data_IF_323144377849
#
_entry.id   IF_323144377849
#
_cell.length_a   1.000
_cell.length_b   1.000
_cell.length_c   1.000
_cell.angle_alpha   90.00
_cell.angle_beta   90.00
_cell.angle_gamma   90.00
#
_symmetry.space_group_name_H-M   'P 1'
#
loop_
_entity.id
_entity.type
_entity.pdbx_description
1 polymer ?
#
# COMPACT_ATOMS: atom_id res chain seq x y z
N UNK A 1 -16.01 11.77 -9.71
CA UNK A 1 -16.18 12.62 -8.09
C UNK A 1 -15.41 11.79 -6.75
N UNK A 2 -14.52 12.66 -6.53
CA UNK A 2 -13.71 11.95 -5.28
C UNK A 2 -14.55 12.50 -3.81
N UNK A 3 -14.54 12.17 -3.08
CA UNK A 3 -14.95 12.02 -1.56
C UNK A 3 -14.30 11.84 -1.07
N UNK A 4 -13.08 12.28 -0.45
CA UNK A 4 -12.27 12.69 1.01
C UNK A 4 -12.62 11.75 2.25
N UNK A 5 -12.16 10.81 2.88
CA UNK A 5 -12.34 10.39 4.45
C UNK A 5 -11.52 11.97 5.07
N UNK A 6 -12.04 12.44 5.97
CA UNK A 6 -11.92 13.56 6.92
C UNK A 6 -11.29 13.09 8.71
N UNK A 7 -12.36 11.44 8.81
CA UNK A 7 -11.84 10.69 10.04
C UNK A 7 -13.49 10.30 10.65
N UNK A 8 -14.50 11.23 9.94
CA UNK A 8 -15.83 10.84 10.29
C UNK A 8 -16.35 9.86 10.08
N UNK A 9 -15.74 8.83 9.12
CA UNK A 9 -16.31 7.87 8.74
C UNK A 9 -17.26 7.68 7.43
N UNK A 10 -17.03 8.70 6.66
CA UNK A 10 -17.79 9.07 4.95
C UNK A 10 -18.07 7.84 4.71
N UNK A 11 -19.29 8.16 4.42
CA UNK A 11 -19.83 6.77 3.41
C UNK A 11 -19.71 7.24 2.14
N UNK A 12 -19.09 6.16 1.12
CA UNK A 12 -18.76 6.22 -0.06
C UNK A 12 -17.33 7.37 -0.35
N UNK A 13 -16.55 7.44 0.46
CA UNK A 13 -15.19 7.64 0.70
C UNK A 13 -13.96 6.81 0.10
N UNK A 14 -13.75 7.51 -1.23
CA UNK A 14 -12.35 7.02 -2.09
C UNK A 14 -11.41 7.70 -2.07
N UNK A 15 -10.84 8.52 -1.05
CA UNK A 15 -9.55 9.20 -0.85
C UNK A 15 -9.09 9.53 0.19
N UNK A 16 -8.35 9.41 0.83
CA UNK A 16 -7.71 9.35 1.92
C UNK A 16 -7.24 11.08 2.27
N UNK A 17 -7.11 11.74 0.91
CA UNK A 17 -6.34 12.78 0.49
C UNK A 17 -7.21 13.55 -0.35
N UNK A 18 -6.97 14.90 -0.15
CA UNK A 18 -7.54 15.85 -1.22
C UNK A 18 -6.74 16.52 -2.23
N UNK A 19 -7.42 17.02 -3.22
CA UNK A 19 -6.25 17.71 -4.36
C UNK A 19 -5.87 18.93 -4.19
N UNK A 20 -6.06 19.73 -3.01
CA UNK A 20 -5.27 20.62 -2.37
C UNK A 20 -3.84 19.95 -1.45
N UNK A 21 -3.98 18.90 -0.66
CA UNK A 21 -3.29 18.61 -0.32
C UNK A 21 -1.97 18.17 -0.86
N UNK A 22 -2.33 17.35 -2.08
CA UNK A 22 -1.61 17.07 -3.06
C UNK A 22 -0.58 17.83 -3.78
N UNK A 23 -0.92 19.30 -3.96
CA UNK A 23 -0.12 19.89 -4.45
C UNK A 23 0.65 21.08 -3.11
N UNK A 24 -0.16 21.01 -2.21
CA UNK A 24 0.98 21.45 -0.74
C UNK A 24 2.28 20.60 -0.53
N UNK A 25 1.84 19.22 -0.80
CA UNK A 25 2.68 18.37 0.18
C UNK A 25 3.51 17.86 -1.23
N UNK A 26 3.47 18.14 -2.21
CA UNK A 26 4.44 18.07 -3.44
C UNK A 26 5.22 19.38 -3.83
N UNK A 27 4.65 20.27 -3.78
CA UNK A 27 5.15 21.52 -4.20
C UNK A 27 6.54 21.58 -2.60
N UNK A 28 6.37 21.30 -1.80
CA UNK A 28 7.29 21.70 -0.38
C UNK A 28 8.84 20.65 -0.84
N UNK A 29 7.99 19.82 -1.72
CA UNK A 29 9.52 18.78 -2.16
C UNK A 29 10.16 19.38 -3.30
N UNK A 30 9.57 20.03 -3.88
CA UNK A 30 9.93 20.80 -5.32
C UNK A 30 9.38 19.69 -6.86
N UNK A 31 8.74 19.08 -5.96
CA UNK A 31 8.45 18.17 -7.22
C UNK A 31 6.73 18.95 -8.33
N UNK A 32 7.15 18.30 -9.12
CA UNK A 32 6.10 18.90 -10.28
C UNK A 32 4.50 18.37 -9.69
N UNK A 33 3.89 19.24 -9.84
CA UNK A 33 2.29 19.58 -9.47
C UNK A 33 1.25 20.19 -10.52
N UNK A 34 1.98 20.51 -11.56
CA UNK A 34 1.16 20.95 -12.67
C UNK A 34 0.11 20.10 -13.11
N UNK A 35 -0.65 18.86 -13.00
CA UNK A 35 -1.48 18.18 -13.64
C UNK A 35 -2.90 18.36 -13.65
N UNK A 36 -3.30 18.25 -14.65
CA UNK A 36 -4.97 18.45 -14.61
C UNK A 36 -6.02 18.07 -13.20
N UNK A 37 -6.75 18.67 -12.49
CA UNK A 37 -7.07 18.51 -11.36
C UNK A 37 -7.71 16.91 -11.94
N UNK A 38 -8.98 16.43 -12.61
CA UNK A 38 -9.05 15.43 -12.89
C UNK A 38 -7.71 14.02 -13.34
N UNK A 39 -6.97 14.62 -13.30
CA UNK A 39 -5.68 13.68 -13.47
C UNK A 39 -5.46 13.37 -11.65
N UNK A 40 -5.14 14.39 -10.76
CA UNK A 40 -5.50 14.66 -9.48
C UNK A 40 -5.51 13.65 -8.70
N UNK A 41 -7.24 13.65 -8.82
CA UNK A 41 -8.12 13.21 -8.68
C UNK A 41 -8.12 11.58 -9.21
N UNK A 42 -7.94 11.35 -10.07
CA UNK A 42 -7.60 10.01 -10.43
C UNK A 42 -6.90 8.92 -9.74
N UNK A 43 -5.30 9.60 -9.89
CA UNK A 43 -4.07 9.34 -9.49
C UNK A 43 -4.20 8.97 -7.95
N UNK A 44 -5.18 10.06 -6.66
CA UNK A 44 -5.74 9.78 -4.88
C UNK A 44 -6.38 8.72 -5.13
N UNK A 45 -7.52 8.59 -6.17
CA UNK A 45 -8.20 7.51 -5.87
C UNK A 45 -7.06 6.12 -5.93
N UNK A 46 -6.94 6.13 -7.22
CA UNK A 46 -5.66 4.75 -7.65
C UNK A 46 -4.81 4.68 -6.27
N UNK A 47 -4.27 5.45 -5.46
CA UNK A 47 -3.19 5.66 -4.59
C UNK A 47 -3.91 4.60 -3.00
N UNK A 48 -5.13 5.39 -3.00
CA UNK A 48 -5.86 4.70 -1.80
C UNK A 48 -6.49 2.93 -2.68
N UNK A 49 -7.13 2.89 -3.69
CA UNK A 49 -7.60 1.54 -3.79
C UNK A 49 -6.08 0.52 -3.46
N UNK A 50 -4.63 1.28 -3.71
CA UNK A 50 -3.77 0.49 -3.43
C UNK A 50 -3.34 0.18 -2.35
N UNK A 51 -3.28 0.84 -0.94
CA UNK A 51 -3.62 1.15 0.35
C UNK A 51 -4.40 0.07 0.77
N UNK A 52 -5.52 0.38 0.41
CA UNK A 52 -7.25 -0.84 0.59
C UNK A 52 -6.57 -2.01 0.56
N UNK A 53 -5.92 -2.33 -1.09
CA UNK A 53 -5.97 -3.63 -1.31
C UNK A 53 -4.48 -4.36 -1.03
N UNK A 54 -3.33 -3.64 -0.37
CA UNK A 54 -2.27 -4.23 0.45
C UNK A 54 -1.97 -3.99 1.72
N UNK A 55 -2.61 -3.14 2.27
CA UNK A 55 -2.49 -2.86 3.79
C UNK A 55 -3.65 -3.07 4.09
N UNK A 56 -3.71 -3.62 5.84
CA UNK A 56 -4.65 -3.93 7.26
C UNK A 56 -4.73 -2.86 8.19
N UNK A 57 -5.49 -2.05 8.30
CA UNK A 57 -5.63 -0.81 9.63
C UNK A 57 -5.65 -2.32 10.93
N UNK A 58 -5.05 -1.99 11.87
CA UNK A 58 -4.93 -2.57 12.60
C UNK A 58 -5.96 -2.94 13.84
N UNK A 59 -7.43 -2.12 13.83
CA UNK A 59 -9.03 -2.34 13.96
C UNK A 59 -9.69 -2.57 13.52
N UNK A 60 -11.20 -2.67 13.29
CA UNK A 60 -12.23 -2.55 13.37
C UNK A 60 -12.66 -1.18 12.35
N UNK A 61 -13.03 -1.14 11.38
CA UNK A 61 -13.95 0.36 10.86
C UNK A 61 -14.48 1.04 11.81
N UNK A 62 -14.71 2.33 12.32
CA UNK A 62 -15.73 2.85 13.04
C UNK A 62 -16.92 2.57 12.59
N UNK A 63 -17.40 2.30 11.54
CA UNK A 63 -18.65 2.13 10.76
C UNK A 63 -18.91 1.53 9.63
N UNK A 64 -19.75 0.55 9.80
CA UNK A 64 -19.54 -0.31 8.27
C UNK A 64 -20.28 0.04 7.16
N UNK A 65 -20.92 1.65 7.53
CA UNK A 65 -21.40 2.41 6.47
C UNK A 65 -20.46 3.28 5.88
N UNK A 66 -18.98 3.53 6.60
CA UNK A 66 -17.60 4.25 6.00
C UNK A 66 -17.30 3.34 4.55
N UNK A 67 -16.83 4.44 3.11
CA UNK A 67 -15.74 4.04 2.43
C UNK A 67 -14.83 3.35 2.37
N UNK A 68 -14.16 3.79 3.44
CA UNK A 68 -12.32 3.24 3.62
C UNK A 68 -12.11 2.10 5.13
N UNK A 69 -10.60 1.89 4.89
CA UNK A 69 -10.58 1.15 6.34
C UNK A 69 -10.83 2.13 6.98
N UNK A 70 -9.85 3.86 7.35
CA UNK A 70 -9.89 4.53 8.11
C UNK A 70 -11.45 5.30 7.66
N UNK A 71 -11.66 5.85 8.97
CA UNK A 71 -11.33 5.84 10.53
C UNK A 71 -11.66 4.54 11.42
N UNK A 72 -10.35 4.10 12.23
CA UNK A 72 -10.38 2.94 13.27
C UNK A 72 -11.34 2.87 14.31
N UNK A 73 -11.78 2.69 15.32
CA UNK A 73 -12.28 2.55 16.50
C UNK A 73 -11.31 3.24 17.28
N UNK A 74 -11.84 4.09 18.12
CA UNK A 74 -10.95 4.95 18.83
C UNK A 74 -9.88 6.19 18.24
N UNK A 75 -10.13 6.24 16.56
CA UNK A 75 -9.50 7.37 16.10
C UNK A 75 -10.49 8.37 15.63
N UNK A 76 -9.79 9.65 16.14
CA UNK A 76 -10.59 10.83 15.58
C UNK A 76 -9.93 11.38 14.03
N UNK A 77 -9.37 10.93 13.35
CA UNK A 77 -8.96 11.82 12.05
C UNK A 77 -7.93 10.23 11.13
N UNK A 78 -8.38 10.11 9.93
CA UNK A 78 -7.01 9.74 9.04
C UNK A 78 -5.51 9.98 10.02
N UNK A 79 -4.37 8.79 10.18
CA UNK A 79 -3.01 8.93 10.20
C UNK A 79 -2.40 9.92 9.06
N UNK A 80 -1.97 10.79 9.80
CA UNK A 80 -0.94 11.13 8.79
C UNK A 80 -0.05 10.74 7.78
N UNK A 81 0.21 9.08 8.24
CA UNK A 81 1.70 8.41 7.61
C UNK A 81 0.23 8.13 6.42
N UNK A 82 -1.10 7.49 6.55
CA UNK A 82 -1.75 7.34 5.72
C UNK A 82 -2.03 8.33 4.31
N UNK A 83 -2.86 9.50 5.37
CA UNK A 83 -2.47 10.75 4.09
C UNK A 83 -1.29 10.73 3.06
N UNK A 84 0.57 11.04 3.93
CA UNK A 84 1.05 11.20 3.05
C UNK A 84 1.53 9.97 2.03
N UNK A 85 1.30 8.57 2.53
CA UNK A 85 1.40 7.77 1.58
C UNK A 85 0.26 7.58 0.71
N UNK A 86 -1.02 7.98 0.79
CA UNK A 86 -1.75 8.34 -0.53
C UNK A 86 -1.37 9.53 -1.56
N UNK A 87 -0.95 10.46 -1.25
CA UNK A 87 0.13 11.35 -1.92
C UNK A 87 0.94 10.77 -2.72
N UNK A 88 2.17 10.25 -1.58
CA UNK A 88 3.21 10.03 -2.55
C UNK A 88 2.78 8.70 -3.73
N UNK A 89 1.89 7.86 -3.43
CA UNK A 89 1.40 6.99 -4.40
C UNK A 89 0.66 7.73 -5.55
N UNK A 90 -0.02 8.90 -5.13
CA UNK A 90 -1.18 9.43 -6.40
C UNK A 90 0.03 10.27 -7.52
N UNK A 91 1.24 10.58 -6.81
CA UNK A 91 1.89 11.01 -7.68
C UNK A 91 2.99 10.01 -8.79
N UNK A 92 3.01 8.57 -8.04
CA UNK A 92 3.44 7.75 -8.66
C UNK A 92 2.40 7.31 -10.12
N UNK A 93 1.17 7.05 -9.08
CA UNK A 93 0.22 6.48 -10.38
C UNK A 93 -0.38 7.31 -11.89
N UNK A 94 0.03 9.06 -11.20
CA UNK A 94 0.25 9.92 -13.12
C UNK A 94 1.31 9.56 -13.51
N UNK A 95 2.61 9.23 -13.27
CA UNK A 95 3.77 8.22 -13.70
C UNK A 95 3.32 7.04 -14.34
N UNK A 96 3.05 6.30 -14.40
CA UNK A 96 2.53 5.20 -14.16
C UNK A 96 1.67 4.37 -13.96
N UNK A 97 1.36 3.16 -13.92
CA UNK A 97 0.73 2.32 -13.57
C UNK A 97 1.00 1.69 -12.42
N UNK A 98 0.46 1.90 -10.64
CA UNK A 98 0.76 1.56 -9.84
C UNK A 98 0.45 -0.08 -9.30
N UNK A 99 -0.40 -0.67 -9.89
CA UNK A 99 -0.35 -2.39 -10.00
C UNK A 99 -0.44 -2.61 -11.43
N UNK A 100 1.23 -2.81 -12.18
CA UNK A 100 1.22 -3.59 -12.85
C UNK A 100 1.39 -5.12 -13.00
N UNK A 101 0.63 -6.20 -13.68
CA UNK A 101 0.31 -7.37 -13.92
C UNK A 101 1.64 -7.57 -13.06
N UNK A 102 1.23 -8.86 -12.24
CA UNK A 102 2.25 -9.64 -11.40
C UNK A 102 3.19 -10.76 -12.45
N UNK A 103 4.74 -10.29 -12.63
CA UNK A 103 5.22 -11.42 -13.25
C UNK A 103 5.78 -12.33 -11.87
N UNK A 104 5.31 -13.69 -11.91
CA UNK A 104 5.93 -14.37 -10.96
C UNK A 104 7.24 -14.55 -11.48
N UNK A 105 7.92 -14.14 -10.01
CA UNK A 105 9.50 -14.39 -10.19
C UNK A 105 10.08 -16.03 -9.60
N UNK A 106 11.27 -16.79 -10.23
CA UNK A 106 11.13 -17.55 -9.56
C UNK A 106 12.54 -16.96 -8.48
N UNK A 107 12.73 -17.66 -7.40
CA UNK A 107 13.98 -17.19 -6.44
C UNK A 107 14.31 -19.02 -6.38
N UNK A 108 16.34 -18.82 -6.35
CA UNK A 108 16.99 -19.97 -6.36
C UNK A 108 17.42 -19.88 -5.38
N UNK A 109 17.33 -21.08 -4.78
CA UNK A 109 19.28 -20.93 -3.36
C UNK A 109 19.34 -22.10 -3.12
N UNK A 110 20.56 -22.08 -3.70
CA UNK A 110 21.71 -23.23 -3.72
C UNK A 110 22.43 -23.22 -2.60
N UNK A 111 22.35 -24.21 -1.44
CA UNK A 111 22.70 -24.44 -0.56
C UNK A 111 24.09 -25.94 -1.06
N UNK A 112 25.44 -25.65 -0.71
CA UNK A 112 26.82 -26.38 -1.36
C UNK A 112 27.04 -26.90 0.16
N UNK A 113 26.76 -28.14 0.12
CA UNK A 113 27.00 -28.95 1.39
C UNK A 113 28.02 -29.92 1.05
N UNK A 114 29.52 -29.71 2.48
CA UNK A 114 30.40 -30.49 1.81
C UNK A 114 30.29 -32.09 1.62
N UNK A 115 30.52 -32.56 0.73
CA UNK A 115 31.02 -34.01 0.36
C UNK A 115 29.89 -34.69 -0.05
N UNK A 116 29.13 -33.75 -0.49
CA UNK A 116 28.00 -34.66 -0.96
C UNK A 116 26.93 -33.52 -1.47
N UNK A 117 27.63 -33.20 -2.94
CA UNK A 117 26.55 -32.70 -4.03
C UNK A 117 26.17 -31.03 -3.70
N UNK A 118 26.05 -30.38 -4.69
CA UNK A 118 24.82 -29.38 -5.01
C UNK A 118 23.28 -29.58 -4.81
N UNK A 119 22.95 -28.94 -3.69
CA UNK A 119 21.32 -29.29 -3.59
C UNK A 119 20.52 -28.02 -3.81
N UNK A 120 20.20 -27.75 -5.18
CA UNK A 120 19.11 -26.89 -5.55
C UNK A 120 17.69 -26.76 -5.35
N UNK A 121 17.27 -25.59 -4.66
CA UNK A 121 15.83 -25.75 -4.42
C UNK A 121 15.37 -24.57 -5.21
N UNK A 122 14.29 -24.57 -6.28
CA UNK A 122 13.92 -23.42 -5.94
C UNK A 122 12.57 -23.21 -6.07
N UNK A 123 11.73 -22.02 -5.21
CA UNK A 123 11.03 -21.46 -4.68
C UNK A 123 10.37 -20.34 -6.04
N UNK A 124 8.84 -20.39 -5.68
CA UNK A 124 8.57 -19.11 -6.31
C UNK A 124 8.34 -18.27 -5.75
N UNK A 125 9.25 -17.07 -5.82
CA UNK A 125 9.28 -16.16 -5.65
C UNK A 125 8.07 -15.02 -4.66
N UNK A 126 7.31 -14.53 -3.46
CA UNK A 126 6.23 -13.26 -3.49
C UNK A 126 7.00 -12.40 -3.68
N UNK A 127 5.97 -11.83 -4.87
CA UNK A 127 6.76 -10.32 -5.30
C UNK A 127 7.29 -9.68 -4.34
N UNK A 128 8.41 -9.09 -4.68
CA UNK A 128 8.49 -8.06 -3.51
C UNK A 128 7.86 -6.87 -3.86
N UNK A 129 8.02 -5.96 -2.48
CA UNK A 129 7.03 -4.74 -2.06
C UNK A 129 7.98 -3.56 -3.27
N UNK A 130 6.72 -3.07 -4.46
CA UNK A 130 7.70 -2.37 -5.39
C UNK A 130 7.45 -1.04 -4.76
N UNK A 131 7.14 -0.74 -3.56
CA UNK A 131 7.28 1.01 -2.77
C UNK A 131 7.45 0.67 -1.60
N UNK A 132 8.78 0.37 -1.33
CA UNK A 132 9.41 -0.03 0.16
C UNK A 132 9.41 0.74 0.90
N UNK A 133 9.85 2.52 0.50
CA UNK A 133 9.44 3.77 1.34
C UNK A 133 8.71 4.16 1.54
N UNK A 134 7.06 3.83 0.70
CA UNK A 134 5.58 3.94 1.51
C UNK A 134 5.40 2.80 2.54
N UNK A 135 5.57 1.56 2.74
CA UNK A 135 5.67 0.68 3.32
C UNK A 135 6.59 0.78 4.94
N UNK A 136 7.33 1.63 4.41
CA UNK A 136 8.36 2.10 5.76
C UNK A 136 7.60 3.28 6.52
N UNK A 137 6.96 4.14 5.53
CA UNK A 137 6.33 4.90 5.92
C UNK A 137 4.90 4.96 6.48
N UNK A 138 4.29 3.68 6.25
CA UNK A 138 3.14 3.11 7.00
C UNK A 138 3.55 2.61 7.74
N UNK A 139 4.80 2.09 8.58
CA UNK A 139 5.28 0.88 9.49
C UNK A 139 4.77 1.25 10.58
N UNK A 140 4.09 0.67 11.60
CA UNK A 140 3.35 1.06 13.19
C UNK A 140 2.17 1.65 13.09
N UNK A 141 1.76 2.01 11.57
CA UNK A 141 -0.34 2.38 11.20
C UNK A 141 -0.79 1.86 10.79
N UNK A 142 -0.03 0.87 9.74
CA UNK A 142 -0.67 -0.21 9.01
C UNK A 142 -0.12 -1.20 8.40
N UNK A 143 -0.66 -2.35 8.71
CA UNK A 143 0.09 -3.29 8.41
C UNK A 143 0.13 -3.80 6.65
N UNK A 144 0.95 -4.45 6.03
CA UNK A 144 1.08 -4.86 4.56
C UNK A 144 0.56 -6.18 4.93
N UNK A 145 -0.85 -6.52 4.06
CA UNK A 145 -1.20 -7.80 4.23
C UNK A 145 -0.13 -8.64 3.40
N UNK A 146 0.68 -9.32 3.70
CA UNK A 146 1.79 -10.32 3.24
C UNK A 146 1.10 -11.48 2.53
N UNK A 147 -0.14 -11.76 2.62
CA UNK A 147 -0.98 -12.69 1.88
C UNK A 147 -0.32 -13.91 2.55
N UNK A 148 -1.01 -14.66 3.43
CA UNK A 148 -0.44 -15.74 4.54
C UNK A 148 0.36 -16.44 3.92
N UNK A 149 1.88 -16.21 4.42
CA UNK A 149 3.18 -17.33 4.63
C UNK A 149 2.71 -18.59 5.50
N UNK A 150 2.17 -19.96 4.45
CA UNK A 150 2.09 -20.90 5.44
C UNK A 150 3.09 -21.70 5.55
N UNK A 151 3.63 -20.96 7.29
CA UNK A 151 4.89 -21.75 7.50
C UNK A 151 4.04 -23.06 7.63
N UNK A 152 4.82 -23.82 6.62
CA UNK A 152 4.68 -25.39 6.82
C UNK A 152 5.56 -26.00 7.49
N UNK A 153 5.54 -26.59 8.70
CA UNK A 153 5.90 -26.91 9.90
C UNK A 153 6.64 -28.29 9.04
N UNK A 154 7.66 -28.29 9.30
CA UNK A 154 8.31 -29.67 9.35
C UNK A 154 8.07 -30.88 10.36
N UNK A 155 7.08 -31.80 9.29
CA UNK A 155 6.51 -32.82 10.28
C UNK A 155 7.50 -33.85 9.92
N UNK A 156 8.64 -34.09 10.81
CA UNK A 156 9.55 -35.26 10.93
C UNK A 156 9.13 -36.23 11.94
N UNK A 157 8.07 -37.22 11.16
CA UNK A 157 8.62 -38.50 11.81
C UNK A 157 8.89 -39.54 11.35
#
# INVERSE_FOLDING_TARGET
>A
MMISEDGAGVPGANSYATTEAFRAYHELRGEFVGFPESEIVAGLVKATDYIEANYRAPKARLSPEQGLQWPIEGATAVPAPVVNATLTLALYALNGPLMAPAERGTSKSTKKLEGVGELTTEYDAAPADPYPHVSAMLAGVIARDTGGALIMGQLTR
#
